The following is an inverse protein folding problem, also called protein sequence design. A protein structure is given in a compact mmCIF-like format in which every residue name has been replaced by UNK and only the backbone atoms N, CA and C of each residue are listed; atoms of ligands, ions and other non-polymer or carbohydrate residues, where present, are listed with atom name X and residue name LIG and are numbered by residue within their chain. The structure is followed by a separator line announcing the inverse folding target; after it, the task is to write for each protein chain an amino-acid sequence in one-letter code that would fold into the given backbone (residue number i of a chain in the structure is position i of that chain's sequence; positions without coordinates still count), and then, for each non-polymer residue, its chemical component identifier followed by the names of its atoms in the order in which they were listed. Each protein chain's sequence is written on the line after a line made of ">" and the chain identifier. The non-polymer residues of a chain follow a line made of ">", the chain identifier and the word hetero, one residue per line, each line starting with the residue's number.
data_IF_002437333904
#
_entry.id   IF_002437333904
#
_cell.length_a   1.000
_cell.length_b   1.000
_cell.length_c   1.000
_cell.angle_alpha   90.00
_cell.angle_beta   90.00
_cell.angle_gamma   90.00
#
_symmetry.space_group_name_H-M   'P 1'
#
loop_
_entity.id
_entity.type
_entity.pdbx_description
1 polymer ?
#
# COMPACT_ATOMS: atom_id res chain seq x y z
N UNK A 1 8.70 -0.97 32.95
CA UNK A 1 8.76 -2.50 33.01
C UNK A 1 7.84 -3.52 33.89
N UNK A 2 6.94 -3.64 33.42
CA UNK A 2 5.56 -4.57 34.14
C UNK A 2 6.53 -5.92 34.95
N UNK A 3 6.42 -5.90 36.10
CA UNK A 3 6.74 -6.48 36.96
C UNK A 3 5.88 -8.05 36.73
N UNK A 4 6.55 -8.83 36.71
CA UNK A 4 6.03 -10.25 36.61
C UNK A 4 6.92 -11.36 38.29
N UNK A 5 7.42 -10.96 38.94
CA UNK A 5 7.69 -11.37 39.88
C UNK A 5 6.65 -12.74 40.65
N UNK A 6 6.05 -12.11 40.56
CA UNK A 6 4.66 -13.04 41.46
C UNK A 6 4.06 -14.05 40.59
N UNK A 7 4.68 -14.56 38.98
CA UNK A 7 3.94 -15.34 38.23
C UNK A 7 4.83 -16.77 38.90
N UNK A 8 4.01 -17.48 38.76
CA UNK A 8 4.59 -19.47 39.22
C UNK A 8 5.65 -19.65 37.76
N UNK A 9 6.79 -20.61 38.08
CA UNK A 9 7.06 -21.06 37.01
C UNK A 9 5.94 -21.44 35.22
N UNK A 10 4.73 -22.34 36.09
CA UNK A 10 3.82 -22.70 34.80
C UNK A 10 3.24 -21.43 34.31
N UNK A 11 3.06 -20.39 35.03
CA UNK A 11 2.25 -19.31 34.79
C UNK A 11 3.54 -18.11 33.57
N UNK A 12 4.36 -18.24 33.89
CA UNK A 12 5.39 -18.15 33.33
C UNK A 12 6.32 -18.45 32.10
N UNK A 13 5.75 -19.56 31.68
CA UNK A 13 6.13 -20.40 30.78
C UNK A 13 4.79 -20.32 29.62
N UNK A 14 3.88 -20.11 30.71
CA UNK A 14 2.33 -19.69 29.27
C UNK A 14 2.78 -18.21 29.13
N UNK A 15 3.18 -17.63 29.42
CA UNK A 15 2.93 -16.21 29.30
C UNK A 15 3.65 -15.85 28.19
N UNK A 16 5.15 -16.67 28.12
CA UNK A 16 5.89 -16.37 26.97
C UNK A 16 5.66 -17.32 25.84
N UNK A 17 4.73 -18.46 25.96
CA UNK A 17 4.04 -18.85 24.57
C UNK A 17 3.10 -18.20 23.87
N UNK A 18 2.15 -17.22 24.84
CA UNK A 18 1.18 -16.41 24.68
C UNK A 18 2.15 -14.88 23.65
N UNK A 19 3.20 -14.67 24.29
CA UNK A 19 3.88 -13.45 23.99
C UNK A 19 4.74 -14.00 22.33
N UNK A 20 5.11 -14.95 22.44
CA UNK A 20 5.40 -15.61 21.19
C UNK A 20 4.37 -15.66 19.76
N UNK A 21 3.13 -16.20 20.63
CA UNK A 21 2.48 -16.46 19.41
C UNK A 21 1.60 -14.66 19.25
N UNK A 22 1.52 -13.42 20.03
CA UNK A 22 0.95 -12.20 19.87
C UNK A 22 2.29 -12.03 18.77
N UNK A 23 3.48 -12.18 19.12
CA UNK A 23 4.73 -11.59 18.14
C UNK A 23 4.44 -11.99 16.92
N UNK A 24 4.39 -13.15 16.52
CA UNK A 24 3.97 -13.86 15.61
C UNK A 24 3.03 -13.89 14.74
N UNK A 25 1.38 -13.04 15.27
CA UNK A 25 0.46 -12.95 14.66
C UNK A 25 0.76 -10.98 14.11
N UNK A 26 1.27 -10.50 14.90
CA UNK A 26 1.23 -8.60 15.05
C UNK A 26 2.70 -8.98 13.55
N UNK A 27 3.87 -9.47 13.47
CA UNK A 27 4.73 -9.93 12.06
C UNK A 27 3.73 -9.91 11.11
N UNK A 28 2.27 -10.28 11.10
CA UNK A 28 1.83 -10.89 9.49
C UNK A 28 0.56 -10.29 9.58
N UNK A 29 -0.03 -9.82 10.30
CA UNK A 29 -1.12 -8.71 11.04
C UNK A 29 -0.64 -7.23 10.88
N UNK A 30 0.02 -6.50 10.03
CA UNK A 30 0.45 -5.51 10.18
C UNK A 30 -0.69 -4.33 10.16
N UNK A 31 -1.45 -4.56 9.16
CA UNK A 31 -2.71 -3.67 8.90
C UNK A 31 -3.50 -3.71 9.55
N UNK A 32 -3.89 -4.99 10.75
CA UNK A 32 -4.65 -4.80 11.79
C UNK A 32 -4.40 -3.98 12.80
N UNK A 33 -3.17 -3.61 13.03
CA UNK A 33 -2.33 -2.79 13.86
C UNK A 33 -2.61 -1.09 13.73
N UNK A 34 -3.00 -0.73 12.31
CA UNK A 34 -3.25 0.22 12.16
C UNK A 34 -4.67 0.89 12.12
N UNK A 35 -4.73 2.36 12.65
CA UNK A 35 -5.68 2.87 12.63
C UNK A 35 -6.69 2.55 13.29
N UNK A 36 -6.61 1.44 14.58
CA UNK A 36 -7.49 1.41 15.70
C UNK A 36 -8.82 2.51 16.14
N UNK A 37 -9.81 1.50 16.73
CA UNK A 37 -10.34 3.25 17.44
C UNK A 37 -10.10 3.75 18.77
N UNK A 38 -9.02 3.30 19.29
CA UNK A 38 -8.01 3.73 20.41
C UNK A 38 -6.74 3.53 20.50
N UNK A 39 -6.10 3.75 21.78
CA UNK A 39 -4.17 3.44 21.53
C UNK A 39 -3.44 4.77 20.86
N UNK A 40 -2.11 3.94 20.97
CA UNK A 40 -0.92 5.19 20.18
C UNK A 40 -1.58 5.57 18.57
N UNK A 41 -1.99 4.52 17.58
CA UNK A 41 -1.81 4.74 16.19
C UNK A 41 -3.62 5.17 15.86
N UNK A 42 -4.66 5.11 17.09
CA UNK A 42 -5.80 5.35 16.80
C UNK A 42 -6.35 6.32 16.06
N UNK A 43 -6.78 6.22 14.77
CA UNK A 43 -7.33 6.51 13.64
C UNK A 43 -7.45 8.34 13.53
N UNK A 44 -8.25 8.83 15.02
CA UNK A 44 -8.61 10.42 15.21
C UNK A 44 -7.08 10.97 14.96
N UNK A 45 -6.22 10.33 15.21
CA UNK A 45 -4.61 11.16 15.18
C UNK A 45 -4.03 11.37 13.80
N UNK A 46 -5.01 10.55 12.29
CA UNK A 46 -4.52 10.85 11.47
C UNK A 46 -5.71 11.45 10.58
N UNK A 47 -6.34 12.35 11.00
CA UNK A 47 -7.45 12.78 9.80
C UNK A 47 -7.08 13.55 8.57
N UNK A 48 -5.79 13.47 8.34
CA UNK A 48 -5.17 13.64 6.60
C UNK A 48 -5.06 12.29 5.87
N UNK A 49 -5.11 11.20 6.44
CA UNK A 49 -4.60 9.74 6.27
C UNK A 49 -6.59 9.26 5.86
N UNK A 50 -7.41 9.94 7.04
CA UNK A 50 -8.97 9.64 6.64
C UNK A 50 -9.21 10.17 5.76
N UNK A 51 -9.18 11.51 5.34
CA UNK A 51 -9.38 12.57 4.56
C UNK A 51 -9.00 12.05 2.94
N UNK A 52 -7.83 11.32 2.92
CA UNK A 52 -7.03 10.68 2.00
C UNK A 52 -8.31 9.65 1.54
N UNK A 53 -8.10 8.96 2.64
CA UNK A 53 -9.11 7.62 2.01
C UNK A 53 -10.54 7.72 1.71
N UNK A 54 -11.20 8.51 2.34
CA UNK A 54 -12.73 8.97 2.43
C UNK A 54 -12.70 9.76 0.78
N UNK A 55 -11.92 10.93 0.23
CA UNK A 55 -11.82 10.80 -1.19
C UNK A 55 -11.64 10.29 -2.32
N UNK A 56 -11.11 8.93 -2.19
CA UNK A 56 -11.38 7.82 -3.00
C UNK A 56 -12.45 7.33 -3.22
N UNK A 57 -13.27 7.60 -2.64
CA UNK A 57 -14.97 7.49 -3.23
C UNK A 57 -15.52 8.47 -4.42
N UNK A 58 -15.03 9.29 -3.88
CA UNK A 58 -15.45 11.01 -5.05
C UNK A 58 -14.37 11.09 -6.19
N UNK A 59 -13.24 10.66 -6.12
CA UNK A 59 -12.51 11.68 -6.76
C UNK A 59 -11.78 10.10 -7.26
N UNK A 60 -11.20 10.26 -8.81
CA UNK A 60 -10.17 9.42 -9.38
C UNK A 60 -8.99 9.47 -9.30
N UNK A 61 -8.58 10.72 -9.32
CA UNK A 61 -7.03 11.28 -8.96
C UNK A 61 -6.74 11.81 -7.70
N UNK A 62 -6.07 11.46 -7.01
CA UNK A 62 -6.14 12.12 -5.30
C UNK A 62 -4.09 11.89 -5.37
N UNK A 63 -3.73 12.65 -4.66
CA UNK A 63 -2.66 13.15 -4.06
C UNK A 63 -1.88 13.64 -2.67
N UNK A 64 -1.54 12.51 -2.07
CA UNK A 64 -1.34 13.17 -0.88
C UNK A 64 0.47 13.35 -0.85
N UNK A 65 0.51 14.57 -0.98
CA UNK A 65 1.61 15.16 -0.96
C UNK A 65 1.99 15.68 0.39
N UNK A 66 3.20 15.13 0.93
CA UNK A 66 3.21 15.66 2.31
C UNK A 66 5.00 15.22 2.44
N UNK A 67 5.77 16.23 3.62
CA UNK A 67 7.10 15.75 4.11
C UNK A 67 7.40 14.47 4.44
N UNK A 68 9.19 14.44 3.96
CA UNK A 68 9.48 13.05 4.61
C UNK A 68 8.25 12.46 5.65
N UNK A 69 8.73 11.06 6.29
CA UNK A 69 8.08 10.22 7.33
C UNK A 69 6.80 10.72 7.88
N UNK A 70 5.99 11.20 6.99
CA UNK A 70 4.60 11.67 7.88
C UNK A 70 3.52 10.12 7.31
N UNK A 71 3.85 9.19 6.73
CA UNK A 71 3.30 7.81 6.64
C UNK A 71 2.67 7.86 5.26
N UNK A 72 2.80 8.65 4.60
CA UNK A 72 2.01 8.80 3.15
C UNK A 72 2.32 7.49 2.16
N UNK A 73 3.51 6.58 2.30
CA UNK A 73 3.53 5.13 1.53
C UNK A 73 2.95 3.90 2.48
N UNK A 74 2.68 4.46 3.79
CA UNK A 74 1.93 3.52 5.00
C UNK A 74 0.51 3.53 4.37
N UNK A 75 -0.07 5.02 4.27
CA UNK A 75 -2.00 5.42 3.66
C UNK A 75 -1.47 4.26 2.35
N UNK A 76 -1.36 4.46 1.28
CA UNK A 76 -1.38 4.24 0.04
C UNK A 76 -1.26 2.46 0.13
N UNK A 77 -0.58 2.28 0.80
CA UNK A 77 0.02 0.70 0.93
C UNK A 77 -1.18 -0.06 1.82
N UNK A 78 -1.76 0.92 2.60
CA UNK A 78 -2.90 0.40 3.57
C UNK A 78 -3.89 -0.12 2.72
N UNK A 79 -4.02 1.19 2.12
CA UNK A 79 -5.53 1.48 0.72
C UNK A 79 -5.30 0.58 -0.21
N UNK A 80 -4.63 -0.04 -0.45
CA UNK A 80 -3.74 -0.80 -1.67
C UNK A 80 -3.97 -2.21 -1.41
N UNK A 81 -3.80 -2.37 0.26
CA UNK A 81 -3.98 -4.06 0.89
C UNK A 81 -5.52 -3.82 0.86
N UNK A 82 -6.01 -3.44 1.17
CA UNK A 82 -7.34 -2.99 1.68
C UNK A 82 -8.58 -3.41 0.31
N UNK A 83 -8.02 -2.98 -0.91
CA UNK A 83 -8.39 -3.13 -2.13
C UNK A 83 -8.13 -4.49 -3.00
N UNK A 84 -6.83 -4.85 -2.80
CA UNK A 84 -6.66 -6.26 -3.00
C UNK A 84 -7.01 -7.43 -2.55
N UNK A 85 -7.37 -7.03 -1.24
CA UNK A 85 -7.99 -8.45 -0.53
C UNK A 85 -9.43 -8.11 -0.53
N UNK A 86 -9.91 -6.98 -0.58
CA UNK A 86 -11.39 -7.03 -0.60
C UNK A 86 -12.00 -6.89 1.27
N UNK A 87 -10.54 -6.75 1.99
CA UNK A 87 -10.74 -6.77 3.53
C UNK A 87 -10.85 -5.50 3.69
N UNK A 88 -11.45 -4.67 3.83
CA UNK A 88 -12.25 -3.01 4.09
C UNK A 88 -12.40 -3.12 5.89
N UNK A 89 -11.65 -2.01 6.71
CA UNK A 89 -12.39 -2.11 8.51
C UNK A 89 -13.81 -1.54 7.80
N UNK A 90 -14.21 -2.06 9.34
CA UNK A 90 -16.02 -1.00 9.55
C UNK A 90 -16.13 0.28 9.23
N UNK A 91 -14.94 1.30 9.89
CA UNK A 91 -14.76 2.59 9.29
C UNK A 91 -14.62 2.91 8.15
N UNK A 92 -13.99 2.29 7.29
CA UNK A 92 -13.79 2.23 5.79
C UNK A 92 -14.94 3.13 4.92
N UNK A 93 -14.59 4.35 5.06
CA UNK A 93 -15.69 5.30 3.75
C UNK A 93 -14.80 5.18 2.75
N UNK A 94 -13.80 5.50 2.02
CA UNK A 94 -13.27 5.64 0.55
C UNK A 94 -13.91 3.94 -0.11
N UNK A 95 -13.08 4.23 -1.00
CA UNK A 95 -13.58 3.46 -2.24
C UNK A 95 -13.48 1.97 -2.39
N UNK A 96 -14.43 1.44 -2.59
CA UNK A 96 -14.42 -0.26 -2.53
C UNK A 96 -14.34 -1.12 -3.67
N UNK A 97 -13.78 -2.39 -3.78
CA UNK A 97 -13.43 -3.54 -4.70
C UNK A 97 -14.57 -4.29 -4.10
N UNK A 98 -15.52 -5.33 -4.81
CA UNK A 98 -16.06 -6.21 -4.75
C UNK A 98 -15.84 -7.26 -5.18
N UNK A 99 -14.83 -7.01 -6.27
CA UNK A 99 -14.35 -8.22 -6.78
C UNK A 99 -12.70 -7.70 -6.76
N UNK A 100 -12.26 -9.38 -7.34
CA UNK A 100 -10.40 -9.24 -7.97
C UNK A 100 -10.47 -8.38 -8.80
N UNK A 101 -9.37 -7.55 -8.12
CA UNK A 101 -8.79 -6.35 -8.96
C UNK A 101 -7.29 -6.22 -9.59
N UNK A 102 -6.85 -5.38 -10.51
CA UNK A 102 -5.36 -5.28 -10.87
C UNK A 102 -4.82 -3.69 -10.58
N UNK A 103 -3.98 -4.28 -9.74
CA UNK A 103 -3.36 -2.70 -9.38
C UNK A 103 -1.86 -3.00 -9.89
N UNK A 104 -1.57 -1.27 -10.50
CA UNK A 104 -0.17 -1.35 -10.47
C UNK A 104 0.52 -0.52 -9.45
N UNK A 105 1.67 -0.64 -9.08
CA UNK A 105 2.15 0.51 -7.50
C UNK A 105 3.91 0.26 -8.73
N UNK A 106 4.49 1.79 -8.22
CA UNK A 106 5.47 2.29 -9.21
C UNK A 106 6.28 3.08 -8.08
N UNK A 107 7.46 3.09 -8.28
CA UNK A 107 8.61 3.67 -7.58
C UNK A 107 9.61 4.26 -8.52
N UNK A 108 10.54 5.03 -8.07
CA UNK A 108 11.53 5.85 -9.44
C UNK A 108 12.19 5.02 -9.56
N UNK A 109 12.98 3.15 -9.21
CA UNK A 109 13.52 2.86 -9.90
C UNK A 109 13.07 1.32 -9.55
N UNK A 110 13.66 0.37 -10.08
CA UNK A 110 13.48 -1.27 -9.32
C UNK A 110 14.13 -1.49 -7.71
N UNK A 111 15.06 -0.79 -7.59
CA UNK A 111 15.76 -1.19 -6.09
C UNK A 111 14.73 0.03 -5.29
N UNK A 112 14.40 1.03 -5.38
CA UNK A 112 13.95 1.75 -4.66
C UNK A 112 12.01 1.13 -4.27
N UNK A 113 11.47 0.65 -5.71
CA UNK A 113 10.13 0.03 -5.93
C UNK A 113 10.59 -1.44 -4.37
N UNK A 114 11.31 -2.53 -4.78
CA UNK A 114 11.60 -3.16 -3.87
C UNK A 114 11.86 -2.87 -2.63
N UNK A 115 12.54 -2.14 -2.19
CA UNK A 115 13.10 -1.69 -0.68
C UNK A 115 12.36 -0.64 -0.07
N UNK A 116 11.14 -0.03 -0.61
CA UNK A 116 10.41 0.60 -0.09
C UNK A 116 8.79 0.21 -0.32
N UNK A 117 8.66 -0.15 -1.74
CA UNK A 117 7.10 0.05 -2.00
C UNK A 117 7.24 -1.74 -1.33
N UNK A 118 7.39 -3.06 -1.65
CA UNK A 118 7.18 -4.24 -1.81
C UNK A 118 7.36 -4.42 -0.67
N UNK A 119 8.73 -4.10 0.36
CA UNK A 119 9.44 -4.24 1.77
C UNK A 119 8.20 -3.87 2.59
N UNK A 120 6.94 -2.74 2.44
CA UNK A 120 6.00 -1.88 3.05
C UNK A 120 4.65 -3.33 2.75
N UNK A 121 4.78 -3.54 1.40
CA UNK A 121 3.26 -3.96 0.91
C UNK A 121 3.50 -5.93 1.71
N UNK A 122 4.66 -6.44 1.31
CA UNK A 122 4.81 -7.70 1.26
C UNK A 122 5.52 -8.26 2.30
N UNK A 123 7.00 -7.74 2.39
CA UNK A 123 7.94 -7.49 3.26
C UNK A 123 8.77 -7.86 1.86
N UNK A 124 10.25 -8.69 2.67
CA UNK A 124 11.51 -8.48 1.85
C UNK A 124 12.18 -9.81 1.42
N UNK A 125 11.99 -10.53 2.49
CA UNK A 125 12.29 -11.67 2.20
C UNK A 125 11.25 -12.75 1.39
N UNK A 126 11.88 -13.18 0.50
CA UNK A 126 11.06 -13.99 -0.45
C UNK A 126 10.22 -15.67 0.23
N UNK A 127 11.18 -15.95 0.89
CA UNK A 127 11.07 -17.42 1.74
C UNK A 127 9.83 -16.84 2.66
N UNK A 128 9.29 -15.49 3.06
CA UNK A 128 8.59 -15.30 4.35
C UNK A 128 7.91 -14.27 3.75
N UNK A 129 7.23 -14.04 2.54
CA UNK A 129 5.98 -12.72 2.93
C UNK A 129 5.08 -13.23 3.33
N UNK A 130 4.21 -11.90 3.37
CA UNK A 130 3.19 -11.39 4.24
C UNK A 130 3.54 -10.67 5.53
N UNK A 131 4.60 -10.21 5.75
CA UNK A 131 5.33 -9.38 6.87
C UNK A 131 4.83 -7.86 6.75
N UNK A 132 4.33 -7.63 5.71
CA UNK A 132 4.32 -5.90 5.55
C UNK A 132 2.43 -5.88 5.62
N UNK A 133 1.82 -5.34 5.05
CA UNK A 133 0.85 -4.28 5.19
C UNK A 133 -0.48 -6.03 4.39
N UNK A 134 -0.05 -6.59 3.66
CA UNK A 134 -0.53 -7.81 2.73
C UNK A 134 -0.37 -8.96 4.01
N UNK A 135 -1.04 -9.16 4.77
CA UNK A 135 -0.98 -10.59 5.26
C UNK A 135 -0.50 -12.17 4.39
N UNK A 136 0.45 -12.58 5.98
CA UNK A 136 0.71 -14.06 4.71
C UNK A 136 -0.14 -15.20 4.68
N UNK A 137 -1.73 -14.64 5.02
CA UNK A 137 -3.09 -15.97 4.63
C UNK A 137 -3.04 -15.01 3.08
N UNK A 138 -2.89 -14.06 2.74
CA UNK A 138 -3.62 -13.59 1.87
C UNK A 138 -2.29 -13.45 0.24
N UNK A 139 -1.45 -13.54 0.91
CA UNK A 139 -0.60 -13.83 -0.60
C UNK A 139 -1.00 -15.33 -0.71
N UNK A 140 -1.04 -15.27 -2.58
CA UNK A 140 -1.39 -16.89 -2.86
C UNK A 140 -0.17 -16.96 -3.62
N UNK A 141 0.48 -16.27 -4.64
CA UNK A 141 1.67 -16.35 -5.22
C UNK A 141 2.71 -15.63 -5.45
N UNK A 142 3.70 -15.13 -6.34
CA UNK A 142 3.88 -13.92 -6.63
C UNK A 142 5.28 -14.34 -8.11
N UNK A 143 5.57 -13.57 -9.01
CA UNK A 143 6.49 -13.80 -10.03
C UNK A 143 7.62 -12.99 -9.40
N UNK A 144 8.92 -13.81 -9.76
CA UNK A 144 10.01 -12.86 -9.49
C UNK A 144 10.70 -12.12 -9.97
N UNK A 145 10.80 -10.65 -9.73
CA UNK A 145 11.77 -9.96 -11.07
C UNK A 145 12.87 -10.10 -11.63
N UNK A 146 12.87 -10.13 -13.16
CA UNK A 146 14.31 -10.43 -13.66
C UNK A 146 15.08 -9.29 -13.72
N UNK A 147 16.60 -9.77 -13.12
CA UNK A 147 17.72 -8.22 -12.69
C UNK A 147 17.72 -7.90 -11.58
N UNK A 148 16.41 -8.13 -10.54
CA UNK A 148 16.14 -7.22 -9.39
C UNK A 148 16.32 -8.46 -7.97
N UNK A 149 17.72 -8.79 -7.23
CA UNK A 149 17.28 -9.68 -6.36
C UNK A 149 16.48 -9.39 -5.40
N UNK A 150 15.27 -10.72 -4.93
CA UNK A 150 14.45 -10.46 -4.17
C UNK A 150 13.37 -9.82 -4.35
N UNK A 151 13.67 -8.84 -5.91
CA UNK A 151 12.40 -8.20 -6.56
C UNK A 151 11.31 -9.24 -7.18
N UNK A 152 9.72 -8.68 -6.43
CA UNK A 152 8.73 -9.18 -6.86
C UNK A 152 8.48 -8.08 -8.66
N UNK A 153 7.62 -9.34 -9.04
CA UNK A 153 7.34 -8.86 -10.90
C UNK A 153 6.11 -8.33 -10.43
N UNK A 154 5.12 -9.14 -10.03
CA UNK A 154 3.87 -9.62 -10.06
C UNK A 154 3.03 -10.41 -8.57
N UNK A 155 2.56 -9.62 -7.84
CA UNK A 155 2.27 -10.02 -6.53
C UNK A 155 0.57 -10.61 -6.55
N UNK A 156 0.16 -11.67 -6.43
CA UNK A 156 -0.84 -12.55 -6.11
C UNK A 156 -1.33 -12.63 -4.90
N UNK A 157 -2.78 -12.05 -4.75
CA UNK A 157 -3.43 -11.91 -3.15
C UNK A 157 -5.24 -12.34 -3.58
N UNK A 158 -5.22 -12.97 -2.12
CA UNK A 158 -6.53 -13.77 -2.34
C UNK A 158 -7.68 -12.32 -2.26
N UNK A 159 -8.70 -12.70 -2.86
CA UNK A 159 -9.64 -11.36 -2.56
C UNK A 159 -10.88 -12.36 -1.82
N UNK A 160 -11.61 -11.64 -0.63
CA UNK A 160 -12.32 -11.99 -0.22
C UNK A 160 -13.62 -12.48 -0.65
N UNK A 161 -14.12 -11.46 -1.71
CA UNK A 161 -15.17 -12.46 -2.71
C UNK A 161 -14.79 -13.51 -3.51
N UNK A 162 -13.41 -14.41 -3.36
CA UNK A 162 -12.60 -15.06 -3.98
C UNK A 162 -12.19 -14.82 -5.27
N UNK A 163 -11.39 -15.73 -5.71
CA UNK A 163 -10.40 -15.23 -6.77
C UNK A 163 -9.06 -14.57 -6.16
N UNK A 164 -8.51 -14.32 -7.12
CA UNK A 164 -7.25 -13.53 -7.05
C UNK A 164 -6.58 -12.06 -7.59
N UNK A 165 -6.44 -11.12 -6.65
CA UNK A 165 -6.34 -9.83 -7.45
C UNK A 165 -4.72 -9.80 -7.26
N UNK A 166 -4.31 -8.83 -8.44
CA UNK A 166 -2.85 -8.76 -9.22
C UNK A 166 -2.42 -7.85 -8.72
N UNK A 167 -1.40 -7.37 -8.25
CA UNK A 167 -0.44 -6.39 -7.63
C UNK A 167 0.59 -6.43 -8.68
N UNK A 168 0.92 -5.30 -9.52
CA UNK A 168 1.98 -5.34 -10.68
C UNK A 168 3.26 -4.60 -9.80
N UNK A 169 4.38 -4.56 -9.76
CA UNK A 169 5.72 -3.85 -9.30
C UNK A 169 6.70 -3.07 -10.80
N UNK A 170 5.77 -2.17 -10.63
CA UNK A 170 7.19 -1.06 -11.72
C UNK A 170 7.90 -0.08 -11.59
N UNK A 171 8.25 0.80 -12.11
CA UNK A 171 9.56 1.86 -11.84
C UNK A 171 9.64 2.98 -12.75
N UNK A 172 9.51 3.86 -12.90
CA UNK A 172 9.50 5.07 -14.13
C UNK A 172 11.00 4.94 -14.21
N UNK A 173 12.22 4.16 -14.26
CA UNK A 173 13.29 4.13 -14.90
C UNK A 173 12.57 2.99 -15.97
N UNK A 174 11.98 2.56 -15.91
CA UNK A 174 11.49 1.54 -17.52
C UNK A 174 10.62 2.00 -18.21
N UNK A 175 10.61 3.66 -17.98
CA UNK A 175 9.62 4.93 -18.82
C UNK A 175 8.29 4.65 -19.26
N UNK A 176 7.88 5.01 -20.20
CA UNK A 176 6.21 4.92 -20.63
C UNK A 176 6.01 3.51 -21.05
N UNK A 177 6.87 2.44 -22.01
CA UNK A 177 6.54 1.05 -22.16
C UNK A 177 5.67 0.10 -20.83
N UNK A 178 6.04 0.56 -20.07
CA UNK A 178 5.63 -0.51 -18.75
C UNK A 178 4.11 -0.05 -18.75
N UNK A 179 3.66 0.71 -19.01
CA UNK A 179 2.38 1.14 -18.89
C UNK A 179 1.42 0.68 -19.94
N UNK A 180 2.46 0.10 -20.85
CA UNK A 180 1.48 -0.47 -21.81
C UNK A 180 0.63 -1.40 -21.93
N UNK A 181 -0.51 -1.63 -22.48
CA UNK A 181 -1.06 -3.31 -22.72
C UNK A 181 -1.72 -4.14 -21.53
N UNK A 182 -1.85 -3.24 -20.33
CA UNK A 182 -3.15 -3.80 -19.48
C UNK A 182 -4.31 -2.58 -19.31
N UNK A 183 -5.12 -2.82 -18.66
CA UNK A 183 -6.42 -2.73 -18.20
C UNK A 183 -5.97 -2.77 -16.49
N UNK A 184 -6.06 -1.15 -15.63
CA UNK A 184 -6.04 -1.69 -14.17
C UNK A 184 -6.86 -0.51 -13.23
N UNK A 185 -7.54 -1.40 -12.51
CA UNK A 185 -8.59 -1.05 -11.61
C UNK A 185 -7.95 -0.03 -10.91
N UNK A 186 -6.61 -0.11 -10.19
CA UNK A 186 -6.05 1.04 -10.05
C UNK A 186 -4.67 1.12 -9.92
N UNK A 187 -3.90 2.43 -9.67
CA UNK A 187 -2.26 2.44 -10.26
C UNK A 187 -2.19 3.24 -8.81
N UNK A 188 -0.99 3.38 -8.11
CA UNK A 188 -0.35 3.76 -7.16
C UNK A 188 1.21 3.81 -7.66
N UNK A 189 1.16 5.81 -7.67
CA UNK A 189 2.83 6.58 -8.22
C UNK A 189 3.46 6.90 -6.87
N UNK A 190 4.41 5.92 -6.19
CA UNK A 190 5.13 6.74 -4.93
C UNK A 190 6.14 7.72 -5.52
N UNK A 191 6.75 8.83 -4.83
CA UNK A 191 7.56 9.45 -5.09
C UNK A 191 7.20 10.12 -6.27
N UNK A 192 7.79 11.45 -6.89
CA UNK A 192 7.20 12.33 -8.01
C UNK A 192 7.59 11.47 -9.07
N UNK A 193 6.07 11.76 -9.37
CA UNK A 193 6.19 10.28 -10.98
C UNK A 193 6.39 11.48 -12.17
N UNK A 194 7.16 11.15 -13.13
CA UNK A 194 7.37 11.83 -14.48
C UNK A 194 5.93 12.02 -15.17
N UNK A 195 5.39 13.12 -15.47
CA UNK A 195 4.22 13.78 -16.01
C UNK A 195 3.81 12.64 -17.31
N UNK A 196 4.84 12.38 -18.57
CA UNK A 196 4.52 11.89 -19.54
C UNK A 196 3.99 9.99 -19.02
N UNK A 197 4.71 9.60 -18.02
CA UNK A 197 4.71 8.67 -17.63
C UNK A 197 3.09 8.17 -16.57
N UNK A 198 2.88 9.45 -15.80
CA UNK A 198 1.79 9.57 -15.31
C UNK A 198 0.42 9.84 -16.05
N UNK A 199 0.80 10.41 -17.46
CA UNK A 199 -0.62 10.52 -18.64
C UNK A 199 -0.45 9.35 -19.07
N UNK A 200 0.16 8.30 -19.38
CA UNK A 200 0.66 7.49 -20.31
C UNK A 200 -0.25 6.24 -19.37
N UNK A 201 -0.04 6.44 -17.78
CA UNK A 201 -0.76 5.33 -16.95
C UNK A 201 -2.04 5.64 -16.49
N UNK A 202 -2.65 7.18 -16.63
CA UNK A 202 -4.10 7.73 -16.82
C UNK A 202 -4.85 6.71 -17.84
N UNK A 203 -4.17 6.65 -19.07
CA UNK A 203 -5.16 6.04 -20.26
C UNK A 203 -5.87 4.65 -19.68
N UNK A 204 -4.55 3.67 -18.61
CA UNK A 204 -4.90 2.02 -18.28
C UNK A 204 -6.25 2.10 -17.01
N UNK A 205 -6.78 3.43 -16.32
CA UNK A 205 -7.15 2.96 -15.44
C UNK A 205 -8.82 3.59 -16.37
N UNK A 206 -9.05 4.35 -17.73
CA UNK A 206 -9.93 4.68 -18.59
C UNK A 206 -11.01 3.41 -18.52
N UNK A 207 -10.52 2.25 -19.19
CA UNK A 207 -11.42 1.75 -19.13
C UNK A 207 -12.22 0.93 -18.14
N UNK A 208 -11.41 1.34 -16.90
CA UNK A 208 -11.92 0.01 -15.61
C UNK A 208 -12.68 1.23 -14.90
N UNK A 209 -12.37 2.50 -15.50
CA UNK A 209 -13.27 3.63 -14.22
C UNK A 209 -12.47 3.61 -13.33
N UNK A 210 -10.94 2.99 -13.50
CA UNK A 210 -10.03 2.81 -11.78
C UNK A 210 -9.64 3.91 -11.42
N UNK A 211 -9.27 3.87 -10.63
CA UNK A 211 -8.05 5.45 -9.82
C UNK A 211 -7.18 5.37 -9.62
N UNK A 212 -6.47 6.48 -9.45
CA UNK A 212 -5.20 6.70 -9.38
C UNK A 212 -4.68 7.70 -7.79
N UNK A 213 -3.31 7.26 -7.28
CA UNK A 213 -2.80 7.52 -5.79
C UNK A 213 -1.51 7.81 -6.23
N UNK A 214 -0.97 9.24 -5.74
CA UNK A 214 -0.11 9.55 -5.88
C UNK A 214 0.54 10.08 -4.76
N UNK A 215 1.88 9.88 -4.29
CA UNK A 215 2.42 9.99 -2.49
C UNK A 215 3.67 9.91 -3.04
N UNK A 216 4.37 11.53 -2.46
CA UNK A 216 5.54 12.32 -2.67
C UNK A 216 5.91 13.34 -1.94
N UNK A 217 6.91 13.44 -1.85
CA UNK A 217 7.56 15.08 -1.20
C UNK A 217 7.84 15.57 -2.59
N UNK A 218 7.11 17.15 -2.03
CA UNK A 218 7.73 18.21 -3.01
C UNK A 218 9.52 18.25 -3.23
N UNK A 219 10.39 17.60 -4.07
CA UNK A 219 11.62 17.62 -3.78
C UNK A 219 12.21 18.66 -4.89
N UNK A 220 11.65 18.30 -5.71
CA UNK A 220 12.06 19.46 -7.19
C UNK A 220 11.26 20.19 -7.19
N UNK A 221 10.86 20.62 -6.48
CA UNK A 221 9.70 22.30 -7.07
C UNK A 221 8.32 22.10 -7.34
N UNK A 222 8.06 23.45 -8.09
CA UNK A 222 6.65 23.35 -8.63
C UNK A 222 6.69 22.60 -10.31
N UNK A 223 6.97 21.14 -10.09
CA UNK A 223 6.20 20.53 -11.50
C UNK A 223 5.28 20.59 -12.12
N UNK A 224 5.23 20.33 -13.28
CA UNK A 224 3.74 20.29 -13.93
C UNK A 224 2.71 19.24 -13.34
N UNK A 225 2.85 18.00 -13.17
CA UNK A 225 2.46 17.37 -12.41
C UNK A 225 1.51 18.17 -10.82
N UNK A 226 2.76 18.68 -9.91
CA UNK A 226 2.21 19.26 -8.72
C UNK A 226 1.52 20.79 -9.05
N UNK A 227 1.70 21.06 -10.03
CA UNK A 227 0.86 22.44 -10.50
C UNK A 227 -0.75 22.03 -11.14
N UNK A 228 -0.67 21.06 -11.92
CA UNK A 228 -2.08 20.83 -12.51
C UNK A 228 -2.70 20.37 -11.41
N UNK A 229 -2.22 19.25 -10.17
CA UNK A 229 -2.44 19.04 -9.02
C UNK A 229 -3.35 20.36 -8.34
N UNK A 230 -2.32 20.77 -8.10
CA UNK A 230 -2.98 22.23 -6.93
C UNK A 230 -3.62 23.03 -7.60
N UNK A 231 -3.73 23.19 -8.90
CA UNK A 231 -4.76 24.36 -9.73
C UNK A 231 -6.41 23.18 -9.41
N UNK A 232 -5.99 22.00 -9.93
CA UNK A 232 -7.60 21.17 -9.59
C UNK A 232 -7.62 21.20 -8.04
N UNK A 233 -7.05 21.04 -7.28
CA UNK A 233 -7.54 21.65 -5.77
C UNK A 233 -7.69 22.86 -5.53
N UNK A 234 -8.12 23.86 -6.51
CA UNK A 234 -8.19 25.05 -6.00
C UNK A 234 -7.11 26.01 -5.00
N UNK A 235 -6.08 25.62 -5.01
CA UNK A 235 -4.55 25.64 -3.85
C UNK A 235 -3.86 27.06 -4.37
N UNK A 236 -3.62 27.02 -5.95
CA UNK A 236 -3.17 28.12 -6.80
C UNK A 236 -4.10 28.77 -7.60
#
# INVERSE_FOLDING_TARGET
>A
MQNFEHLTRAEKLELVALLEEKARRDKYRQAELLFPDDGELRRELYPKHMEFFEAGALHKERCFMAGNRTGKTVAAGYEIRCHLTGKYPNWWNGKRFDRPNNWMAAGDTNASTRDIIQSKLVGTDLNDLGTGLIGKDDVADFDRKSGVPNGIEQLYVKHISGGTSVLKLRSYDQGRKIFQGSEEDGIWFDEECPQDVYSEALIRTMTTQGITMLTFTPLSGLTPLVVDFLKSAGQI
#
